data_IF_695303863075
#
_entry.id   IF_695303863075
#
_cell.length_a   1.000
_cell.length_b   1.000
_cell.length_c   1.000
_cell.angle_alpha   90.00
_cell.angle_beta   90.00
_cell.angle_gamma   90.00
#
_symmetry.space_group_name_H-M   'P 1'
#
loop_
_entity.id
_entity.type
_entity.pdbx_description
1 polymer ?
#
# COMPACT_ATOMS: atom_id res chain seq x y z
N UNK A 1 5.84 -23.00 17.60
CA UNK A 1 4.84 -21.80 16.65
C UNK A 1 3.83 -21.35 17.48
N UNK A 2 3.98 -20.20 18.29
CA UNK A 2 3.46 -19.56 19.16
C UNK A 2 2.98 -18.38 18.78
N UNK A 3 2.90 -17.99 17.40
CA UNK A 3 3.04 -16.42 16.83
C UNK A 3 1.20 -16.17 16.35
N UNK A 4 0.56 -16.67 16.68
CA UNK A 4 -0.63 -16.83 15.81
C UNK A 4 -1.56 -15.96 16.92
N UNK A 5 -1.63 -16.28 18.14
CA UNK A 5 -2.07 -15.50 19.21
C UNK A 5 -2.01 -13.75 19.39
N UNK A 6 -0.77 -13.51 19.41
CA UNK A 6 -0.59 -12.44 19.71
C UNK A 6 -0.82 -11.38 17.98
N UNK A 7 -0.75 -11.61 16.83
CA UNK A 7 -1.15 -11.40 15.90
C UNK A 7 -2.55 -10.88 15.62
N UNK A 8 -3.66 -11.71 16.44
CA UNK A 8 -4.81 -11.39 15.97
C UNK A 8 -5.29 -10.70 17.05
N UNK A 9 -5.00 -10.67 18.39
CA UNK A 9 -4.79 -9.27 19.25
C UNK A 9 -4.37 -7.95 18.87
N UNK A 10 -3.18 -8.27 18.32
CA UNK A 10 -2.97 -6.32 17.86
C UNK A 10 -3.72 -6.41 16.37
N UNK A 11 -4.46 -6.98 15.51
CA UNK A 11 -5.33 -6.45 14.38
C UNK A 11 -6.18 -6.31 14.93
N UNK A 12 -7.03 -7.04 16.41
CA UNK A 12 -8.37 -6.13 16.96
C UNK A 12 -7.93 -5.04 17.52
N UNK A 13 -7.27 -5.34 17.92
CA UNK A 13 -6.56 -3.63 18.88
C UNK A 13 -6.61 -2.58 17.40
N UNK A 14 -5.74 -2.49 16.70
CA UNK A 14 -5.43 -1.71 15.56
C UNK A 14 -6.50 -1.31 15.06
N UNK A 15 -7.95 -2.24 14.65
CA UNK A 15 -8.99 -1.83 13.96
C UNK A 15 -10.31 -1.55 14.84
N UNK A 16 -9.96 -1.67 16.36
CA UNK A 16 -10.95 -1.42 17.08
C UNK A 16 -10.46 0.39 17.74
N UNK A 17 -9.06 0.71 16.77
CA UNK A 17 -8.81 1.87 17.29
C UNK A 17 -8.80 2.93 15.80
N UNK A 18 -9.64 2.36 14.70
CA UNK A 18 -9.38 3.03 13.56
C UNK A 18 -11.27 3.56 13.96
N UNK A 19 -11.33 4.93 13.43
CA UNK A 19 -12.61 5.76 13.50
C UNK A 19 -13.63 5.08 12.02
N UNK A 20 -14.56 5.63 12.29
CA UNK A 20 -15.67 5.43 11.29
C UNK A 20 -15.90 7.34 10.58
N UNK A 21 -15.80 6.37 8.95
CA UNK A 21 -15.45 8.01 8.53
C UNK A 21 -14.87 8.81 7.94
N UNK A 22 -14.36 9.60 7.04
CA UNK A 22 -13.36 10.52 6.41
C UNK A 22 -12.82 11.19 7.56
N UNK A 23 -13.43 12.09 8.39
CA UNK A 23 -13.49 12.95 9.64
C UNK A 23 -12.36 12.17 10.54
N UNK A 24 -12.86 11.15 10.76
CA UNK A 24 -12.01 10.15 11.76
C UNK A 24 -10.87 9.77 11.33
N UNK A 25 -10.39 10.08 9.75
CA UNK A 25 -9.11 9.23 9.89
C UNK A 25 -7.71 9.44 11.15
N UNK A 26 -7.00 8.57 11.28
CA UNK A 26 -5.98 8.01 12.16
C UNK A 26 -4.90 7.63 11.47
N UNK A 27 -4.03 8.84 12.10
CA UNK A 27 -2.55 8.12 11.14
C UNK A 27 -2.18 7.23 12.02
N UNK A 28 -1.07 6.41 11.30
CA UNK A 28 -0.25 5.19 12.16
C UNK A 28 1.02 5.55 13.60
N UNK A 29 1.37 7.34 13.21
CA UNK A 29 1.78 7.50 14.60
C UNK A 29 0.83 7.45 15.84
N UNK A 30 -0.44 7.52 15.34
CA UNK A 30 -1.46 8.05 16.00
C UNK A 30 -1.85 6.33 17.02
N UNK A 31 -2.28 5.74 16.00
CA UNK A 31 -2.52 3.98 16.03
C UNK A 31 -0.86 3.53 17.62
N UNK A 32 0.03 3.72 16.64
CA UNK A 32 0.72 3.53 17.56
C UNK A 32 1.08 4.06 19.04
N UNK A 33 0.61 5.15 19.14
CA UNK A 33 0.93 5.83 20.68
C UNK A 33 -0.51 5.00 21.34
N UNK A 34 -1.59 4.80 20.62
CA UNK A 34 -2.92 4.51 21.15
C UNK A 34 -2.72 3.42 21.96
N UNK A 35 -2.51 2.19 20.69
CA UNK A 35 -2.09 1.03 20.58
C UNK A 35 -1.15 -0.13 21.80
N UNK A 36 -0.03 1.17 21.90
CA UNK A 36 1.09 0.68 22.22
C UNK A 36 2.48 -0.20 21.47
N UNK A 37 1.83 -0.40 20.07
CA UNK A 37 2.33 -1.20 19.16
C UNK A 37 3.11 -0.21 17.88
N UNK A 38 4.25 -0.94 17.78
CA UNK A 38 5.14 -0.72 17.08
C UNK A 38 5.15 -0.30 15.59
N UNK A 39 5.41 0.92 14.83
CA UNK A 39 4.43 1.24 13.90
C UNK A 39 4.73 0.00 12.41
N UNK A 40 5.71 -0.68 12.87
CA UNK A 40 6.06 -2.14 11.66
C UNK A 40 4.34 -3.27 12.47
N UNK A 41 4.28 -3.00 13.47
CA UNK A 41 3.17 -3.92 13.74
C UNK A 41 1.59 -3.11 13.13
N UNK A 42 1.66 -1.85 13.48
CA UNK A 42 0.88 -1.34 12.67
C UNK A 42 0.73 -1.67 11.40
N UNK A 43 1.34 -1.22 10.77
CA UNK A 43 1.39 -1.72 9.48
C UNK A 43 1.33 -3.15 9.00
N UNK A 44 1.56 -3.99 9.37
CA UNK A 44 1.55 -5.38 9.15
C UNK A 44 0.52 -5.84 9.96
N UNK A 45 -0.98 -5.21 10.60
CA UNK A 45 -1.62 -5.20 10.88
C UNK A 45 -2.82 -4.66 10.28
N UNK A 46 -2.68 -3.43 9.77
CA UNK A 46 -3.93 -2.85 8.87
C UNK A 46 -3.61 -3.51 7.26
N UNK A 47 -2.21 -4.47 7.11
CA UNK A 47 -2.42 -4.94 5.58
C UNK A 47 -2.75 -6.69 5.43
N UNK A 48 -2.84 -7.04 6.59
CA UNK A 48 -3.63 -8.03 7.00
C UNK A 48 -5.31 -7.98 7.03
N UNK A 49 -5.91 -6.72 8.06
CA UNK A 49 -7.23 -6.91 8.07
C UNK A 49 -7.63 -6.58 6.91
N UNK A 50 -6.91 -5.58 5.85
CA UNK A 50 -7.81 -5.24 4.44
C UNK A 50 -8.36 -6.41 4.03
N UNK A 51 -7.71 -8.03 3.80
CA UNK A 51 -8.21 -8.76 3.25
C UNK A 51 -9.72 -8.97 3.43
N UNK A 52 -10.22 -8.43 5.05
CA UNK A 52 -11.63 -8.90 4.88
C UNK A 52 -12.17 -7.71 5.47
N UNK A 53 -11.77 -7.04 5.69
CA UNK A 53 -12.10 -5.31 6.55
C UNK A 53 -12.20 -4.24 5.45
N UNK A 54 -12.90 -3.86 5.25
CA UNK A 54 -12.87 -1.97 4.52
C UNK A 54 -11.92 -1.32 5.72
N UNK A 55 -10.86 -1.11 5.06
CA UNK A 55 -9.85 0.08 5.93
C UNK A 55 -9.37 1.22 4.62
N UNK A 56 -9.81 2.31 4.40
CA UNK A 56 -9.21 3.22 3.53
C UNK A 56 -8.28 4.37 4.13
N UNK A 57 -7.22 4.40 2.98
CA UNK A 57 -6.68 6.29 3.74
C UNK A 57 -6.91 7.10 2.76
N UNK A 58 -6.93 7.86 3.54
CA UNK A 58 -6.29 9.62 2.94
C UNK A 58 -5.61 9.84 1.59
N UNK A 59 -6.02 10.60 0.86
CA UNK A 59 -5.63 10.61 -0.53
C UNK A 59 -4.08 10.96 -0.41
N UNK A 60 -3.83 12.05 0.76
CA UNK A 60 -2.44 12.16 0.98
C UNK A 60 -1.12 11.41 1.99
N UNK A 61 -2.19 10.08 1.94
CA UNK A 61 -1.46 8.66 2.52
C UNK A 61 -1.37 9.09 4.11
N UNK A 62 -1.72 9.98 4.51
CA UNK A 62 -1.95 10.20 6.04
C UNK A 62 -3.40 9.65 6.63
N UNK A 63 -3.92 8.72 7.21
CA UNK A 63 -4.47 8.77 8.16
C UNK A 63 -5.24 7.37 7.48
N UNK A 64 -5.73 6.34 8.29
CA UNK A 64 -6.43 5.29 7.99
C UNK A 64 -8.49 5.49 9.00
N UNK A 65 -9.27 5.39 7.77
CA UNK A 65 -10.49 4.81 8.38
C UNK A 65 -11.14 3.79 8.30
N UNK A 66 -12.27 3.56 8.81
CA UNK A 66 -13.66 2.57 8.08
C UNK A 66 -14.58 3.70 7.68
N UNK A 67 -14.73 4.05 6.47
CA UNK A 67 -15.75 4.28 5.71
C UNK A 67 -17.39 4.34 6.34
N UNK A 68 -18.51 5.06 6.20
CA UNK A 68 -19.47 4.74 7.06
C UNK A 68 -19.71 3.97 5.66
N UNK A 69 -21.54 3.39 6.22
CA UNK A 69 -22.18 2.69 5.42
C UNK A 69 -23.17 2.87 4.71
N UNK A 70 -23.18 4.65 4.67
CA UNK A 70 -24.04 5.30 4.00
C UNK A 70 -23.41 5.22 2.21
N UNK A 71 -24.72 6.18 1.06
CA UNK A 71 -24.13 6.45 0.13
C UNK A 71 -22.89 6.89 -0.24
N UNK A 72 -22.21 7.67 0.68
CA UNK A 72 -21.05 8.44 0.78
C UNK A 72 -19.77 7.68 0.88
N UNK A 73 -19.89 7.20 2.14
CA UNK A 73 -19.01 5.98 2.45
C UNK A 73 -18.59 5.24 1.33
N UNK A 74 -19.81 4.57 0.73
CA UNK A 74 -19.82 3.25 0.14
C UNK A 74 -18.80 3.65 -1.72
N UNK A 75 -19.36 5.59 -1.52
CA UNK A 75 -18.77 6.43 -2.90
C UNK A 75 -17.30 6.54 -2.62
N UNK A 76 -16.61 6.69 -1.46
CA UNK A 76 -15.07 7.24 -1.07
C UNK A 76 -14.74 5.83 -1.00
N UNK A 77 -15.24 4.40 -0.66
CA UNK A 77 -14.73 3.28 -0.90
C UNK A 77 -14.19 2.88 -2.39
N UNK A 78 -15.67 3.22 -2.78
CA UNK A 78 -15.90 3.13 -4.95
C UNK A 78 -14.09 3.35 -5.17
N UNK A 79 -14.24 5.18 -5.48
CA UNK A 79 -12.82 6.42 -5.45
C UNK A 79 -11.78 5.41 -5.24
N UNK A 80 -11.53 4.98 -3.83
CA UNK A 80 -10.57 4.06 -3.45
C UNK A 80 -9.88 3.20 -4.15
N UNK A 81 -10.71 1.77 -4.42
CA UNK A 81 -10.62 0.69 -5.43
C UNK A 81 -10.11 1.73 -6.67
N UNK A 82 -10.81 2.52 -7.30
CA UNK A 82 -10.26 2.69 -8.54
C UNK A 82 -9.38 3.08 -8.94
N UNK A 83 -8.39 4.11 -7.39
CA UNK A 83 -7.21 4.10 -7.31
C UNK A 83 -6.15 3.31 -7.51
N UNK A 84 -6.29 2.18 -6.67
CA UNK A 84 -5.61 1.01 -6.04
C UNK A 84 -5.75 0.35 -7.43
N UNK A 85 -6.56 0.53 -8.03
CA UNK A 85 -6.22 -0.25 -9.67
C UNK A 85 -5.11 0.56 -10.68
N UNK A 86 -5.80 2.03 -10.59
CA UNK A 86 -4.37 2.31 -11.05
C UNK A 86 -3.28 2.31 -10.93
N UNK A 87 -3.04 2.68 -9.73
CA UNK A 87 -1.90 2.16 -9.18
C UNK A 87 -1.76 0.79 -9.30
N UNK A 88 -2.07 -0.26 -9.35
CA UNK A 88 -1.50 -1.74 -10.07
C UNK A 88 -0.88 -1.40 -11.53
N UNK A 89 -1.72 -0.80 -12.32
CA UNK A 89 -1.31 -0.91 -13.73
C UNK A 89 -0.05 0.09 -13.74
N UNK A 90 0.02 1.49 -13.24
CA UNK A 90 1.26 1.93 -13.02
C UNK A 90 2.31 0.92 -12.61
N UNK A 91 2.35 0.16 -11.58
CA UNK A 91 3.52 -0.54 -11.24
C UNK A 91 3.75 -1.64 -12.38
N UNK A 92 2.33 -2.43 -12.99
CA UNK A 92 2.96 -3.24 -14.06
C UNK A 92 3.41 -2.06 -14.78
N UNK A 93 3.86 -1.40 -15.34
CA UNK A 93 4.26 -0.33 -16.36
C UNK A 93 5.52 -0.05 -16.25
N UNK A 94 5.54 0.25 -14.90
CA UNK A 94 7.04 0.72 -14.54
C UNK A 94 7.86 -0.45 -14.50
N UNK A 95 7.44 -1.92 -14.29
CA UNK A 95 8.37 -3.03 -14.02
C UNK A 95 8.78 -3.41 -15.36
N UNK A 96 8.01 -2.79 -16.36
CA UNK A 96 8.74 -3.44 -17.88
C UNK A 96 9.91 -3.28 -18.12
N UNK A 97 10.51 -2.06 -17.79
CA UNK A 97 12.11 -2.42 -17.99
C UNK A 97 13.06 -3.25 -17.59
N UNK A 98 12.42 -3.85 -15.98
CA UNK A 98 13.35 -4.19 -15.77
C UNK A 98 12.60 -5.70 -16.35
N UNK A 99 11.73 -5.88 -16.51
CA UNK A 99 11.59 -7.60 -17.34
C UNK A 99 12.30 -7.60 -18.26
N UNK A 100 12.46 -6.29 -19.55
CA UNK A 100 12.59 -6.32 -20.47
C UNK A 100 14.28 -6.89 -20.58
N UNK A 101 15.06 -6.35 -19.11
CA UNK A 101 16.47 -6.57 -19.11
C UNK A 101 16.73 -8.27 -18.61
N UNK A 102 15.52 -8.54 -18.04
CA UNK A 102 15.92 -10.10 -17.09
C UNK A 102 15.87 -10.74 -18.93
N UNK A 103 14.81 -10.74 -19.94
CA UNK A 103 14.23 -11.01 -21.15
C UNK A 103 15.51 -11.49 -21.82
N UNK A 104 16.70 -10.56 -21.59
CA UNK A 104 17.73 -9.76 -22.97
C UNK A 104 16.96 -9.63 -23.63
N UNK A 105 16.14 -8.57 -23.67
CA UNK A 105 15.34 -8.28 -24.81
C UNK A 105 16.34 -6.63 -24.90
N UNK A 106 17.20 -6.62 -26.01
CA UNK A 106 17.84 -4.98 -26.36
C UNK A 106 16.79 -3.93 -26.43
N UNK A 107 17.19 -2.90 -25.06
CA UNK A 107 16.31 -1.93 -24.98
C UNK A 107 16.63 -1.06 -26.33
N UNK A 108 16.29 -0.30 -27.28
CA UNK A 108 16.42 1.18 -27.94
C UNK A 108 17.13 1.95 -26.77
N UNK A 109 18.46 2.20 -27.99
CA UNK A 109 19.34 3.14 -27.18
C UNK A 109 18.50 4.49 -26.97
N UNK A 110 18.94 5.32 -25.71
CA UNK A 110 18.17 6.45 -25.38
C UNK A 110 18.87 7.38 -26.05
N UNK A 111 18.47 8.52 -27.40
CA UNK A 111 19.27 8.90 -28.11
C UNK A 111 20.29 10.27 -26.87
N UNK A 112 21.40 10.20 -27.54
CA UNK A 112 22.60 10.92 -27.07
C UNK A 112 22.90 10.50 -25.61
N UNK A 113 22.46 9.14 -25.40
CA UNK A 113 23.11 8.68 -24.17
C UNK A 113 24.39 8.05 -24.81
N UNK A 114 25.60 7.87 -24.47
CA UNK A 114 27.24 7.62 -24.84
C UNK A 114 27.38 6.33 -23.96
N UNK A 115 27.05 4.86 -24.23
CA UNK A 115 27.36 3.66 -23.80
C UNK A 115 28.98 3.77 -23.50
N UNK A 116 29.33 4.32 -22.58
CA UNK A 116 31.09 4.07 -22.05
C UNK A 116 31.46 2.14 -21.98
N UNK A 117 30.29 1.17 -21.64
CA UNK A 117 30.65 -0.17 -21.88
C UNK A 117 30.10 -0.93 -23.07
N UNK A 118 30.34 -0.12 -24.48
CA UNK A 118 30.06 -0.81 -25.61
C UNK A 118 30.79 -1.31 -26.57
N UNK A 119 32.24 -0.94 -26.11
CA UNK A 119 33.77 -0.95 -26.86
C UNK A 119 34.68 -1.57 -26.29
N UNK A 120 34.04 -3.25 -26.16
CA UNK A 120 34.91 -4.38 -25.26
C UNK A 120 34.46 -5.49 -25.32
N UNK A 121 34.58 -6.34 -26.77
CA UNK A 121 34.45 -7.51 -27.12
C UNK A 121 34.62 -8.01 -28.52
N UNK A 122 35.86 -9.06 -28.43
CA UNK A 122 36.24 -9.64 -30.00
C UNK A 122 35.41 -10.34 -30.61
#
# INVERSE_FOLDING_TARGET
MRYTKNSDVIQCAVYNALGVGKQNAISRAELSRITGYKDRRIREAIEAMRYSKVIINLDNGDGYYIPDSTLQGRREAAAWIARQDRRIQSMKAATKGARRFVNGVRSKGIPGQISMFGMGGM
#
